data_IF_040688191315
#
_entry.id   IF_040688191315
#
_cell.length_a   1.000
_cell.length_b   1.000
_cell.length_c   1.000
_cell.angle_alpha   90.00
_cell.angle_beta   90.00
_cell.angle_gamma   90.00
#
_symmetry.space_group_name_H-M   'P 1'
#
loop_
_entity.id
_entity.type
_entity.pdbx_description
1 polymer ?
#
# COMPACT_ATOMS: atom_id res chain seq x y z
N UNK A 1 -10.78 -6.18 4.79
CA UNK A 1 -12.09 -6.74 5.36
C UNK A 1 -13.07 -7.36 4.32
N UNK A 2 -14.08 -8.61 5.33
CA UNK A 2 -14.91 -9.49 4.81
C UNK A 2 -15.62 -9.14 5.73
N UNK A 3 -16.86 -8.61 4.74
CA UNK A 3 -18.41 -8.64 5.57
C UNK A 3 -19.38 -9.81 5.39
N UNK A 4 -20.26 -10.37 6.24
CA UNK A 4 -21.08 -11.61 5.97
C UNK A 4 -21.77 -11.50 7.10
N UNK A 5 -23.11 -12.37 6.59
CA UNK A 5 -24.14 -12.78 7.83
C UNK A 5 -23.40 -13.92 8.26
N UNK A 6 -24.03 -14.28 9.49
CA UNK A 6 -23.81 -15.53 10.75
C UNK A 6 -24.31 -16.09 10.15
N UNK A 7 -23.14 -17.39 10.27
CA UNK A 7 -23.53 -19.08 9.63
C UNK A 7 -22.88 -18.46 7.90
N UNK A 8 -22.28 -17.89 7.58
CA UNK A 8 -22.03 -17.35 6.25
C UNK A 8 -23.81 -17.41 5.31
N UNK A 9 -24.35 -17.06 6.02
CA UNK A 9 -26.19 -16.29 5.82
C UNK A 9 -26.88 -17.79 5.84
N UNK A 10 -26.33 -19.21 6.06
CA UNK A 10 -27.71 -20.33 7.10
C UNK A 10 -27.77 -20.01 8.35
N UNK A 11 -27.67 -19.32 9.41
CA UNK A 11 -27.90 -18.82 10.56
C UNK A 11 -28.38 -17.67 10.98
N UNK A 12 -29.11 -17.25 10.22
CA UNK A 12 -29.56 -15.79 10.70
C UNK A 12 -30.27 -15.33 12.24
N UNK A 13 -29.88 -14.14 12.33
CA UNK A 13 -29.16 -13.37 13.79
C UNK A 13 -30.47 -13.51 14.62
N UNK A 14 -32.15 -13.64 13.58
CA UNK A 14 -33.48 -13.87 14.27
C UNK A 14 -33.70 -14.72 14.77
N UNK A 15 -33.12 -15.98 14.20
CA UNK A 15 -33.55 -17.52 14.86
C UNK A 15 -32.43 -17.55 16.36
N UNK A 16 -31.51 -16.75 16.40
CA UNK A 16 -31.15 -17.03 17.66
C UNK A 16 -31.62 -17.44 18.55
N UNK A 17 -31.06 -18.14 20.28
CA UNK A 17 -31.83 -18.06 20.86
C UNK A 17 -30.41 -18.30 22.22
N UNK A 18 -30.82 -18.19 23.53
CA UNK A 18 -29.86 -17.96 24.26
C UNK A 18 -29.28 -19.39 24.25
N UNK A 19 -27.53 -19.19 24.70
CA UNK A 19 -26.75 -20.24 23.84
C UNK A 19 -26.67 -21.42 22.69
N UNK A 20 -27.28 -20.91 21.83
CA UNK A 20 -26.91 -21.22 20.53
C UNK A 20 -25.39 -20.62 20.49
N UNK A 21 -24.90 -21.58 19.90
CA UNK A 21 -23.70 -21.59 19.23
C UNK A 21 -23.04 -22.59 17.61
N UNK A 22 -22.34 -21.98 16.78
CA UNK A 22 -22.10 -21.88 15.65
C UNK A 22 -21.16 -21.59 15.37
N UNK A 23 -20.31 -22.18 14.19
CA UNK A 23 -19.05 -21.41 13.86
C UNK A 23 -18.86 -21.47 12.21
N UNK A 24 -18.61 -19.96 12.08
CA UNK A 24 -17.96 -19.71 10.79
C UNK A 24 -16.31 -19.82 10.21
N UNK A 25 -15.94 -19.77 9.14
CA UNK A 25 -15.15 -19.88 8.74
C UNK A 25 -14.91 -18.80 7.18
N UNK A 26 -13.56 -18.23 7.54
CA UNK A 26 -13.47 -17.39 6.58
C UNK A 26 -12.03 -17.04 6.52
N UNK A 27 -12.24 -17.27 4.83
CA UNK A 27 -10.83 -16.84 3.83
C UNK A 27 -10.83 -15.36 3.85
N UNK A 28 -9.69 -14.45 4.86
CA UNK A 28 -9.03 -12.88 4.34
C UNK A 28 -8.31 -13.08 3.44
N UNK A 29 -8.81 -12.30 2.35
CA UNK A 29 -8.04 -11.93 1.05
C UNK A 29 -6.71 -10.64 1.57
N UNK A 30 -5.25 -11.10 1.59
CA UNK A 30 -4.33 -10.33 1.70
C UNK A 30 -4.11 -9.48 0.13
N UNK A 31 -4.12 -8.12 -0.07
CA UNK A 31 -3.64 -7.90 -1.31
C UNK A 31 -2.09 -8.30 -1.61
N UNK A 32 -2.04 -8.42 -2.60
CA UNK A 32 -0.58 -8.93 -3.66
C UNK A 32 0.24 -7.57 -3.16
N UNK A 33 0.00 -6.19 -2.76
CA UNK A 33 0.16 -5.08 -2.69
C UNK A 33 0.50 -4.87 -1.03
N UNK A 34 0.51 -5.98 -0.34
CA UNK A 34 0.41 -5.87 1.25
C UNK A 34 1.64 -5.64 1.47
N UNK A 35 1.72 -4.49 2.26
CA UNK A 35 3.71 -4.46 2.32
C UNK A 35 4.19 -5.11 3.22
N UNK A 36 5.42 -6.18 3.00
CA UNK A 36 6.07 -7.08 3.90
C UNK A 36 7.49 -6.17 3.94
N UNK A 37 8.56 -6.98 5.32
CA UNK A 37 7.09 -7.55 6.34
C UNK A 37 6.44 -6.72 7.49
N UNK A 38 5.43 -7.32 7.47
CA UNK A 38 4.55 -6.21 7.94
C UNK A 38 3.70 -6.84 9.34
N UNK A 39 3.28 -6.16 10.23
CA UNK A 39 2.17 -6.98 11.56
C UNK A 39 1.01 -6.46 11.12
N UNK A 40 -0.10 -7.56 10.74
CA UNK A 40 -1.48 -6.83 10.78
C UNK A 40 -1.97 -7.77 12.30
N UNK A 41 -3.87 -6.68 12.65
CA UNK A 41 -4.17 -7.01 13.55
C UNK A 41 -5.27 -7.69 12.83
N UNK A 42 -5.66 -8.81 13.30
CA UNK A 42 -6.86 -9.81 13.35
C UNK A 42 -8.29 -9.92 14.14
N UNK A 43 -9.15 -8.68 13.62
CA UNK A 43 -10.01 -8.11 14.85
C UNK A 43 -11.67 -9.05 13.89
N UNK A 44 -12.56 -9.03 14.38
CA UNK A 44 -13.52 -9.62 14.89
C UNK A 44 -14.87 -8.65 15.76
N UNK A 45 -15.77 -8.04 14.62
CA UNK A 45 -16.83 -7.13 15.30
C UNK A 45 -18.04 -7.52 14.42
N UNK A 46 -19.26 -7.57 15.39
CA UNK A 46 -20.64 -7.36 15.14
C UNK A 46 -21.05 -5.99 14.66
N UNK A 47 -21.88 -5.85 13.21
CA UNK A 47 -22.75 -4.94 13.16
C UNK A 47 -24.49 -5.15 12.71
N UNK A 48 -25.19 -4.07 13.42
CA UNK A 48 -26.58 -4.31 12.37
C UNK A 48 -26.28 -3.50 10.84
N UNK A 49 -26.95 -4.09 10.14
CA UNK A 49 -26.41 -3.50 8.73
C UNK A 49 -27.25 -2.05 8.89
N UNK A 50 -26.46 -1.43 8.08
CA UNK A 50 -27.18 0.11 7.84
C UNK A 50 -27.12 0.53 8.77
N UNK A 51 -26.72 0.72 10.29
CA UNK A 51 -27.18 1.24 11.52
C UNK A 51 -25.56 1.43 11.94
N UNK A 52 -25.46 0.56 13.02
CA UNK A 52 -24.14 0.79 14.11
C UNK A 52 -23.12 -0.51 14.34
N UNK A 53 -22.17 -0.50 14.79
CA UNK A 53 -21.00 -1.69 15.09
C UNK A 53 -21.85 -1.81 16.57
N UNK A 54 -21.66 -2.92 16.83
CA UNK A 54 -22.24 -3.65 18.03
C UNK A 54 -21.16 -3.64 19.30
N UNK A 55 -21.16 -3.04 20.26
CA UNK A 55 -20.16 -2.79 21.54
C UNK A 55 -19.95 -4.33 21.95
N UNK A 56 -18.80 -4.44 22.39
CA UNK A 56 -18.42 -5.69 23.03
C UNK A 56 -18.34 -5.28 25.01
N UNK A 57 -18.59 -6.54 25.49
CA UNK A 57 -18.95 -5.77 27.21
C UNK A 57 -18.24 -7.42 27.38
N UNK A 58 -17.12 -7.11 28.83
CA UNK A 58 -16.55 -8.22 29.21
C UNK A 58 -17.67 -9.03 30.44
N UNK A 59 -17.49 -9.89 31.03
CA UNK A 59 -18.30 -10.74 31.83
C UNK A 59 -18.75 -9.81 33.23
N UNK A 60 -17.57 -8.58 33.55
CA UNK A 60 -17.98 -7.83 34.31
C UNK A 60 -18.84 -6.29 34.33
N UNK A 61 -19.14 -6.46 33.31
CA UNK A 61 -19.94 -5.51 32.37
C UNK A 61 -19.01 -4.21 31.88
N UNK A 62 -17.49 -4.35 31.47
CA UNK A 62 -16.89 -3.26 30.87
C UNK A 62 -16.68 -3.61 29.66
N UNK A 63 -16.94 -2.36 29.18
CA UNK A 63 -16.64 -1.98 27.79
C UNK A 63 -15.01 -2.03 27.06
N UNK A 64 -15.40 -3.12 25.74
CA UNK A 64 -14.14 -4.07 25.31
C UNK A 64 -13.98 -3.14 23.81
N UNK A 65 -14.43 -1.96 23.61
CA UNK A 65 -14.69 -1.09 21.99
C UNK A 65 -15.93 -1.64 21.54
N UNK A 66 -15.93 -2.07 20.28
CA UNK A 66 -16.52 -2.34 18.95
C UNK A 66 -16.42 -3.89 18.23
N UNK A 67 -14.58 -3.47 18.09
CA UNK A 67 -14.08 -4.78 17.94
C UNK A 67 -13.03 -5.90 18.56
N UNK A 68 -13.14 -6.91 18.62
CA UNK A 68 -12.38 -7.56 19.63
C UNK A 68 -11.42 -8.20 18.61
N UNK A 69 -9.63 -8.12 19.19
CA UNK A 69 -8.75 -8.44 18.59
C UNK A 69 -8.49 -9.75 18.95
N UNK A 70 -8.60 -10.72 18.23
CA UNK A 70 -8.08 -12.07 18.09
C UNK A 70 -6.71 -12.34 18.31
N UNK A 71 -6.28 -12.02 17.09
CA UNK A 71 -4.13 -12.05 17.10
C UNK A 71 -3.71 -11.01 16.36
N UNK A 72 -2.54 -10.88 16.56
CA UNK A 72 -1.72 -10.53 15.94
C UNK A 72 -0.92 -11.43 14.47
N UNK A 73 -1.25 -11.36 13.53
CA UNK A 73 -0.71 -11.95 12.61
C UNK A 73 0.53 -11.24 11.40
N UNK A 74 1.64 -12.18 11.79
CA UNK A 74 2.80 -11.42 10.59
C UNK A 74 2.68 -11.68 9.10
N UNK A 75 2.52 -10.77 8.59
CA UNK A 75 2.71 -11.02 7.14
C UNK A 75 4.36 -11.08 6.86
N UNK A 76 4.69 -12.33 6.15
CA UNK A 76 6.11 -12.59 5.92
C UNK A 76 6.36 -12.36 3.90
N UNK A 77 6.93 -11.77 3.99
CA UNK A 77 7.94 -11.33 2.36
C UNK A 77 7.36 -12.71 1.53
N UNK A 78 6.89 -12.64 0.18
CA UNK A 78 6.85 -13.40 -0.19
C UNK A 78 8.38 -14.03 -0.73
N UNK A 79 9.24 -15.23 -0.49
CA UNK A 79 10.57 -15.30 -1.76
C UNK A 79 10.60 -15.10 -3.14
N UNK A 80 11.71 -14.03 -3.31
CA UNK A 80 11.72 -13.09 -5.01
C UNK A 80 13.07 -12.81 -4.47
N UNK A 81 13.46 -12.79 -6.15
CA UNK A 81 14.43 -11.51 -5.97
C UNK A 81 14.52 -10.08 -5.58
N UNK A 82 13.05 -9.61 -5.25
CA UNK A 82 13.03 -8.33 -4.90
C UNK A 82 12.02 -7.97 -3.77
N UNK A 83 12.11 -6.96 -2.99
CA UNK A 83 10.65 -6.64 -1.88
C UNK A 83 10.03 -6.26 -2.26
N UNK A 84 8.68 -6.61 -2.33
CA UNK A 84 7.46 -6.25 -2.44
C UNK A 84 7.14 -6.11 -4.05
N UNK A 85 7.29 -6.87 -4.32
CA UNK A 85 7.60 -7.93 -5.69
C UNK A 85 6.16 -6.78 -6.42
N UNK A 86 6.41 -6.17 -7.24
CA UNK A 86 5.54 -5.83 -8.37
C UNK A 86 6.15 -5.94 -10.29
N UNK A 87 5.11 -5.52 -11.12
CA UNK A 87 5.94 -5.41 -12.55
C UNK A 87 5.31 -4.61 -13.01
N UNK A 88 5.57 -3.20 -12.97
CA UNK A 88 5.30 -1.96 -13.69
C UNK A 88 5.57 -1.67 -14.59
N UNK A 89 5.75 -1.82 -15.99
CA UNK A 89 6.22 -1.29 -17.36
C UNK A 89 5.51 -0.03 -18.11
N UNK A 90 6.85 0.84 -17.68
CA UNK A 90 6.54 2.01 -18.19
C UNK A 90 6.57 1.99 -19.39
N UNK A 91 5.82 1.83 -20.32
CA UNK A 91 5.78 2.29 -21.84
C UNK A 91 7.24 1.40 -22.99
N UNK A 92 7.06 0.21 -22.42
CA UNK A 92 8.32 -1.03 -22.45
C UNK A 92 9.71 -0.57 -22.16
N UNK A 93 9.89 0.82 -21.62
CA UNK A 93 11.05 1.51 -21.84
C UNK A 93 11.60 1.23 -20.12
N UNK A 94 11.10 1.06 -19.09
CA UNK A 94 11.48 0.50 -17.74
C UNK A 94 10.26 -0.38 -17.11
N UNK A 95 11.09 -1.31 -16.62
CA UNK A 95 9.77 -2.08 -15.71
C UNK A 95 10.72 -1.92 -14.23
N UNK A 96 9.53 -1.44 -13.28
CA UNK A 96 9.54 -1.25 -11.63
C UNK A 96 9.50 -3.00 -11.26
N UNK A 97 10.05 -3.49 -10.43
CA UNK A 97 10.27 -4.68 -10.35
C UNK A 97 9.80 -5.03 -8.54
N UNK A 98 9.82 -4.30 -7.77
CA UNK A 98 9.53 -3.82 -6.19
C UNK A 98 10.36 -2.82 -5.47
N UNK A 99 9.83 -2.54 -4.64
CA UNK A 99 10.38 -1.26 -3.61
C UNK A 99 10.53 -1.70 -1.81
N UNK A 100 11.60 -1.32 -1.54
CA UNK A 100 10.93 -1.15 -0.19
C UNK A 100 11.23 0.57 0.68
N UNK A 101 10.44 0.47 1.59
CA UNK A 101 10.65 1.55 2.27
C UNK A 101 11.57 1.42 3.32
N UNK A 102 12.16 2.54 4.12
CA UNK A 102 13.13 1.87 5.09
C UNK A 102 12.25 1.86 6.45
N UNK A 103 10.43 2.99 6.93
CA UNK A 103 9.98 2.65 7.26
C UNK A 103 8.55 2.59 6.70
N UNK A 104 7.60 1.84 7.55
CA UNK A 104 5.69 2.30 7.20
C UNK A 104 5.11 3.00 8.12
N UNK A 105 5.61 3.17 9.50
CA UNK A 105 5.00 3.85 10.31
C UNK A 105 6.26 5.22 10.28
N UNK A 106 5.80 6.82 10.00
CA UNK A 106 6.90 7.95 10.40
C UNK A 106 6.35 9.04 11.35
N UNK A 107 7.01 9.63 11.88
CA UNK A 107 6.49 10.71 12.20
C UNK A 107 5.82 12.24 11.54
N UNK A 108 5.19 13.22 11.53
CA UNK A 108 5.54 14.31 10.38
C UNK A 108 6.52 14.80 10.34
N UNK A 109 7.16 15.47 9.71
CA UNK A 109 8.30 16.24 9.51
C UNK A 109 9.54 15.46 9.30
N UNK A 110 9.12 13.49 9.30
CA UNK A 110 10.57 12.69 8.58
C UNK A 110 10.31 12.60 7.38
N UNK A 111 11.39 12.04 6.93
CA UNK A 111 11.60 11.70 5.65
C UNK A 111 11.57 9.80 4.96
N UNK A 112 10.89 9.92 4.34
CA UNK A 112 10.02 8.49 3.50
C UNK A 112 11.63 8.16 2.80
N UNK A 113 12.31 7.27 2.98
CA UNK A 113 13.43 6.18 2.17
C UNK A 113 12.89 5.88 1.45
N UNK A 114 12.87 5.38 0.86
CA UNK A 114 12.01 4.68 -0.75
C UNK A 114 13.17 4.16 -1.55
N UNK A 115 13.61 2.47 -1.37
CA UNK A 115 14.63 1.79 -2.14
C UNK A 115 13.78 1.19 -3.96
N UNK A 116 13.96 1.40 -4.69
CA UNK A 116 13.54 0.55 -6.05
C UNK A 116 13.78 0.07 -6.74
N UNK A 117 13.74 -1.04 -7.41
CA UNK A 117 14.44 -1.65 -7.97
C UNK A 117 13.78 -1.96 -9.34
N UNK A 118 14.81 -1.63 -10.33
CA UNK A 118 14.27 -1.45 -11.91
C UNK A 118 14.99 -2.52 -12.58
N UNK A 119 14.59 -2.46 -13.78
CA UNK A 119 15.09 -3.48 -15.30
C UNK A 119 15.02 -2.06 -16.37
N UNK A 120 15.93 -2.04 -16.81
CA UNK A 120 15.93 -1.36 -18.44
C UNK A 120 15.76 -2.26 -19.33
N UNK A 121 14.23 -2.25 -20.06
CA UNK A 121 14.20 -3.15 -20.83
C UNK A 121 14.28 -2.69 -22.46
N UNK A 122 14.34 -1.20 -22.46
CA UNK A 122 15.26 -0.76 -23.95
C UNK A 122 16.12 0.36 -23.52
N UNK A 123 16.85 1.00 -24.51
CA UNK A 123 17.92 1.96 -24.32
C UNK A 123 16.65 2.63 -24.11
N UNK A 124 17.05 4.20 -22.94
CA UNK A 124 16.09 4.86 -22.81
C UNK A 124 15.88 5.94 -24.11
N UNK A 125 14.84 6.30 -24.04
CA UNK A 125 14.60 7.70 -25.33
C UNK A 125 14.94 8.80 -24.97
N UNK A 126 14.86 8.84 -23.50
CA UNK A 126 14.82 10.09 -23.39
C UNK A 126 15.40 10.23 -22.00
N UNK A 127 15.87 11.29 -20.91
CA UNK A 127 16.00 11.70 -19.64
C UNK A 127 14.94 11.27 -19.02
N UNK A 128 14.83 10.62 -17.76
CA UNK A 128 13.59 10.61 -16.95
C UNK A 128 13.52 11.27 -15.49
N UNK A 129 12.74 11.36 -14.91
CA UNK A 129 12.74 12.01 -13.52
C UNK A 129 11.63 11.00 -12.99
N UNK A 130 12.10 10.73 -11.89
CA UNK A 130 10.85 9.76 -10.44
C UNK A 130 10.03 11.21 -10.36
N UNK A 131 8.80 10.72 -9.66
CA UNK A 131 7.59 11.45 -9.32
C UNK A 131 7.49 10.93 -7.81
N UNK A 132 7.32 11.22 -6.73
CA UNK A 132 6.90 10.42 -5.43
C UNK A 132 5.86 11.37 -4.99
N UNK A 133 4.42 11.08 -4.62
CA UNK A 133 3.47 11.70 -4.04
C UNK A 133 3.25 11.49 -2.86
N UNK A 134 2.76 12.16 -2.03
CA UNK A 134 1.56 11.57 -0.77
C UNK A 134 0.75 12.19 -0.82
N UNK A 135 -0.05 11.39 -0.65
CA UNK A 135 -1.79 11.44 -0.74
C UNK A 135 -2.29 10.85 0.58
N UNK A 136 -3.81 12.35 1.19
CA UNK A 136 -4.14 11.67 2.33
C UNK A 136 -5.12 10.84 1.84
N UNK A 137 -6.75 10.26 2.79
CA UNK A 137 -7.56 9.70 2.74
C UNK A 137 -8.75 10.27 1.65
N UNK A 138 -8.96 11.69 2.23
CA UNK A 138 -9.51 12.73 1.42
C UNK A 138 -9.32 12.88 -0.54
N UNK A 139 -7.80 12.94 -0.52
CA UNK A 139 -7.80 12.45 -2.18
C UNK A 139 -6.88 13.53 -2.09
N UNK A 140 -6.44 14.37 -1.22
CA UNK A 140 -5.43 15.37 -1.21
C UNK A 140 -4.45 15.28 -1.25
N UNK A 141 -3.53 15.83 -2.28
CA UNK A 141 -2.20 15.85 -2.21
C UNK A 141 -1.15 16.68 -1.52
N UNK A 142 -0.31 15.71 -0.40
CA UNK A 142 0.19 16.78 0.89
C UNK A 142 1.75 17.06 0.06
N UNK A 143 2.47 16.15 -0.41
CA UNK A 143 3.41 16.64 -0.98
C UNK A 143 3.96 15.96 -2.30
N UNK A 144 4.53 16.62 -3.11
CA UNK A 144 5.60 15.99 -4.37
C UNK A 144 6.78 16.24 -4.28
N UNK A 145 7.49 15.56 -5.02
CA UNK A 145 8.96 15.52 -4.95
C UNK A 145 9.35 14.81 -6.61
N UNK A 146 9.96 15.56 -7.38
CA UNK A 146 10.75 15.25 -8.59
C UNK A 146 12.14 14.81 -8.43
N UNK A 147 13.05 13.96 -8.70
CA UNK A 147 14.40 13.58 -8.91
C UNK A 147 14.25 12.81 -10.15
N UNK A 148 15.81 13.15 -10.65
CA UNK A 148 16.42 12.48 -12.07
C UNK A 148 16.48 11.07 -11.57
N UNK A 149 15.32 10.48 -12.57
CA UNK A 149 15.54 8.69 -11.92
C UNK A 149 17.04 7.82 -13.28
N UNK A 150 17.74 7.01 -12.29
CA UNK A 150 18.42 6.19 -12.05
C UNK A 150 20.08 7.18 -12.60
N UNK A 151 20.28 7.85 -11.98
CA UNK A 151 21.83 8.99 -12.26
C UNK A 151 22.80 7.77 -11.72
N UNK A 152 24.16 7.94 -12.45
CA UNK A 152 25.12 7.28 -12.38
C UNK A 152 25.78 8.32 -11.17
N UNK A 153 27.34 7.78 -10.69
CA UNK A 153 28.02 9.00 -9.75
C UNK A 153 28.39 10.22 -10.25
N UNK A 154 28.21 10.52 -11.73
CA UNK A 154 28.44 11.61 -12.00
C UNK A 154 26.89 12.77 -12.26
N UNK A 155 25.71 11.84 -11.62
CA UNK A 155 23.97 12.69 -11.69
C UNK A 155 23.78 12.73 -13.41
N UNK A 156 24.38 11.46 -14.39
CA UNK A 156 23.80 11.72 -15.87
C UNK A 156 22.98 9.97 -15.67
N UNK A 157 21.82 10.31 -16.07
CA UNK A 157 21.15 9.37 -16.69
C UNK A 157 21.95 8.13 -16.92
N UNK A 158 21.41 6.71 -16.37
CA UNK A 158 22.55 5.34 -16.68
C UNK A 158 21.06 4.48 -16.47
N UNK A 159 21.43 3.43 -17.63
CA UNK A 159 20.45 1.82 -17.23
C UNK A 159 20.88 0.97 -16.21
N UNK A 160 22.07 1.24 -16.10
CA UNK A 160 22.95 0.70 -15.53
C UNK A 160 22.99 0.34 -13.54
N UNK A 161 22.29 1.32 -13.35
CA UNK A 161 21.67 1.03 -12.15
C UNK A 161 20.32 0.34 -11.86
N UNK A 162 20.33 -0.67 -11.20
CA UNK A 162 19.02 -1.36 -11.17
C UNK A 162 18.40 -1.48 -9.56
N UNK A 163 18.83 -0.43 -9.07
CA UNK A 163 18.50 -0.13 -7.67
C UNK A 163 19.07 1.52 -7.11
N UNK A 164 17.94 2.23 -6.97
CA UNK A 164 18.33 3.69 -6.52
C UNK A 164 17.39 3.78 -5.25
N UNK A 165 17.62 4.86 -4.26
CA UNK A 165 17.02 5.10 -3.07
C UNK A 165 16.60 6.66 -3.44
N UNK A 166 15.42 6.95 -2.83
CA UNK A 166 14.78 8.30 -3.24
C UNK A 166 13.93 8.46 -1.92
N UNK A 167 14.11 9.77 -1.08
CA UNK A 167 14.26 10.14 -0.01
C UNK A 167 12.83 11.45 -0.18
N UNK A 168 11.44 11.31 0.37
CA UNK A 168 10.45 12.12 0.14
C UNK A 168 10.59 12.63 1.61
N UNK A 169 10.67 14.24 1.64
CA UNK A 169 10.40 14.39 3.21
C UNK A 169 8.81 14.86 3.23
N UNK A 170 9.00 14.40 4.60
CA UNK A 170 7.30 14.49 5.22
C UNK A 170 6.52 15.88 5.53
N UNK A 171 5.93 16.93 5.24
CA UNK A 171 5.63 17.65 5.72
C UNK A 171 5.16 17.76 7.39
N UNK A 172 5.38 18.94 7.92
CA UNK A 172 5.94 18.60 9.57
C UNK A 172 4.58 19.14 10.37
N UNK A 173 3.35 19.51 9.29
CA UNK A 173 1.84 19.50 9.55
C UNK A 173 1.05 18.98 9.05
N UNK A 174 1.40 17.25 9.16
CA UNK A 174 0.93 15.87 8.81
C UNK A 174 -0.02 15.50 9.80
N UNK A 175 -0.98 15.84 10.06
CA UNK A 175 -2.36 15.13 10.67
C UNK A 175 -1.76 13.74 10.89
N UNK A 176 -2.12 12.65 11.76
CA UNK A 176 -1.97 11.30 12.50
C UNK A 176 -3.04 10.97 10.96
N UNK A 177 -2.34 9.64 10.22
CA UNK A 177 -3.38 9.20 9.53
C UNK A 177 -2.63 8.38 8.88
N UNK A 178 -3.23 7.56 7.55
CA UNK A 178 -2.44 6.33 6.63
C UNK A 178 -2.72 7.37 5.18
N UNK A 179 -1.51 7.22 4.85
CA UNK A 179 -1.42 7.82 3.35
C UNK A 179 -0.64 7.39 2.61
N UNK A 180 -0.96 7.36 1.22
CA UNK A 180 -0.82 6.87 0.05
C UNK A 180 0.04 7.65 -0.28
N UNK A 181 0.86 6.62 -1.02
CA UNK A 181 2.57 7.13 -1.85
C UNK A 181 2.24 6.37 -3.43
N UNK A 182 2.50 7.40 -4.47
CA UNK A 182 1.90 7.23 -5.34
C UNK A 182 3.59 7.14 -6.61
N UNK A 183 4.18 6.70 -7.30
CA UNK A 183 5.04 6.90 -7.79
C UNK A 183 4.53 7.06 -9.60
N UNK A 184 5.21 8.20 -10.18
CA UNK A 184 5.18 8.27 -11.52
C UNK A 184 6.31 8.25 -12.34
N UNK A 185 6.85 8.02 -13.60
CA UNK A 185 8.21 8.34 -14.79
C UNK A 185 7.62 9.42 -15.39
N UNK A 186 8.36 10.42 -15.22
CA UNK A 186 8.37 11.85 -16.30
C UNK A 186 9.03 11.95 -17.30
N UNK A 187 8.86 12.28 -18.44
CA UNK A 187 9.95 12.31 -19.05
C UNK A 187 10.51 13.77 -19.38
N UNK A 188 11.73 14.10 -18.88
CA UNK A 188 12.53 15.22 -18.21
C UNK A 188 12.71 16.49 -19.58
N UNK A 189 12.14 15.90 -20.57
CA UNK A 189 12.32 17.18 -21.78
C UNK A 189 10.74 17.64 -22.00
N UNK A 190 10.14 16.77 -22.19
CA UNK A 190 8.49 17.33 -22.15
C UNK A 190 7.51 17.53 -21.33
N UNK A 191 8.29 16.97 -19.99
CA UNK A 191 7.49 17.00 -18.47
C UNK A 191 6.20 16.14 -18.56
N UNK A 192 5.80 15.59 -19.72
CA UNK A 192 4.96 14.18 -19.73
C UNK A 192 5.06 12.93 -18.67
N UNK A 193 3.90 12.96 -18.40
CA UNK A 193 4.16 11.31 -17.92
C UNK A 193 3.82 10.35 -18.39
N UNK A 194 4.98 9.20 -18.25
CA UNK A 194 4.99 7.84 -19.08
C UNK A 194 3.52 7.35 -18.18
N UNK A 195 3.28 6.41 -19.08
CA UNK A 195 2.38 4.98 -19.27
C UNK A 195 2.76 4.06 -18.30
N UNK A 196 2.17 3.05 -17.43
CA UNK A 196 2.15 2.21 -17.10
C UNK A 196 1.31 1.33 -18.02
N UNK A 197 2.00 0.52 -18.73
CA UNK A 197 1.58 -0.72 -19.93
C UNK A 197 1.09 -2.13 -19.50
N UNK A 198 -0.02 -2.80 -19.85
CA UNK A 198 0.21 -4.34 -19.83
C UNK A 198 0.55 -5.00 -20.78
N UNK A 199 0.82 -6.52 -20.44
CA UNK A 199 1.77 -7.88 -20.83
C UNK A 199 1.32 -7.52 -22.54
N UNK A 200 0.06 -6.96 -23.33
CA UNK A 200 -1.03 -6.70 -24.44
C UNK A 200 -0.80 -5.29 -25.10
N UNK A 201 0.13 -4.52 -24.45
CA UNK A 201 1.05 -3.43 -24.48
C UNK A 201 -0.19 -2.04 -24.34
N UNK A 202 -1.85 -2.72 -24.13
CA UNK A 202 -2.57 -1.60 -23.38
C UNK A 202 -2.41 -0.63 -22.31
N UNK A 203 -2.76 0.36 -22.19
CA UNK A 203 -2.51 1.45 -21.23
C UNK A 203 -3.08 0.91 -19.91
N UNK A 204 -2.65 0.98 -18.53
CA UNK A 204 -3.31 1.02 -17.23
C UNK A 204 -3.23 2.01 -16.87
N UNK A 205 -2.15 2.65 -16.32
CA UNK A 205 -2.23 4.02 -15.73
C UNK A 205 -1.18 4.64 -15.87
N UNK A 206 -0.85 6.29 -15.00
CA UNK A 206 0.14 7.06 -15.44
C UNK A 206 1.00 7.16 -13.97
N UNK A 207 0.72 6.40 -13.22
CA UNK A 207 0.86 6.02 -12.22
C UNK A 207 1.30 4.76 -11.46
N UNK A 208 1.78 4.19 -10.41
CA UNK A 208 1.94 2.91 -10.02
C UNK A 208 1.45 3.43 -7.93
N UNK A 209 0.48 2.74 -7.47
CA UNK A 209 0.37 3.00 -6.07
C UNK A 209 1.39 2.55 -5.36
N UNK A 210 2.11 2.59 -4.72
CA UNK A 210 3.35 1.92 -3.48
C UNK A 210 2.19 1.76 -2.28
N UNK A 211 2.92 0.60 -1.24
CA UNK A 211 2.31 0.64 -0.06
C UNK A 211 1.86 1.90 0.63
N UNK A 212 0.79 2.16 1.47
CA UNK A 212 0.47 3.17 2.61
C UNK A 212 1.50 3.55 3.31
N UNK A 213 1.93 4.21 3.77
CA UNK A 213 2.45 4.59 4.88
C UNK A 213 1.30 4.73 6.53
N UNK A 214 1.86 5.23 7.47
CA UNK A 214 0.87 5.77 8.41
C UNK A 214 1.69 6.97 9.13
N UNK A 215 1.25 7.96 9.11
CA UNK A 215 2.17 9.17 10.11
C UNK A 215 0.87 9.01 11.63
N UNK A 216 1.99 9.12 12.95
CA UNK A 216 1.61 9.10 14.09
C UNK A 216 1.76 10.30 15.05
#
# INVERSE_FOLDING_TARGET
>A
QRDTHPGLGRFPSSRWQEGDRFIDSFDLFLPETAYTPNEATLSIGLWVQDAYRIGITGPDGASLGDALPLATIAIEPVPGDYPNRLAANFEGQLLLQGYQYDDVRLAAGDELTTTLYWQTLAEPAAAYELRLELWDENGDLRVRQHRPLLVDETGRSTNAAWQATYGLPLPADLAPGSYEVRLSVVDAASNELLHTVGDSGNWIDIYVYLARIRVD
#
